data_IF_505590357284
#
_entry.id   IF_505590357284
#
_cell.length_a   1.000
_cell.length_b   1.000
_cell.length_c   1.000
_cell.angle_alpha   90.00
_cell.angle_beta   90.00
_cell.angle_gamma   90.00
#
_symmetry.space_group_name_H-M   'P 1'
#
loop_
_entity.id
_entity.type
_entity.pdbx_description
1 polymer ?
#
# COMPACT_ATOMS: atom_id res chain seq x y z
N UNK A 1 -20.38 -3.25 22.20
CA UNK A 1 -19.00 -1.82 21.16
C UNK A 1 -18.44 -2.66 20.11
N UNK A 2 -19.35 -2.40 19.12
CA UNK A 2 -18.54 -3.13 17.92
C UNK A 2 -17.72 -2.11 16.81
N UNK A 3 -17.50 -0.80 17.23
CA UNK A 3 -17.08 0.15 16.30
C UNK A 3 -15.70 0.16 16.19
N UNK A 4 -14.67 -0.55 16.85
CA UNK A 4 -13.90 -0.50 16.90
C UNK A 4 -12.74 -1.63 15.52
N UNK A 5 -13.46 -2.64 15.95
CA UNK A 5 -12.89 -3.52 14.81
C UNK A 5 -13.28 -3.38 13.25
N UNK A 6 -15.20 -2.66 13.26
CA UNK A 6 -15.74 -2.10 11.82
C UNK A 6 -14.30 -0.79 11.79
N UNK A 7 -13.77 0.17 12.28
CA UNK A 7 -12.81 1.47 11.62
C UNK A 7 -11.48 0.33 11.16
N UNK A 8 -10.77 -0.97 12.38
CA UNK A 8 -9.89 -1.28 11.60
C UNK A 8 -10.24 -1.94 10.16
N UNK A 9 -11.37 -2.54 10.11
CA UNK A 9 -11.79 -3.41 8.84
C UNK A 9 -12.13 -2.49 7.69
N UNK A 10 -12.55 -1.48 8.14
CA UNK A 10 -12.91 -0.05 6.85
C UNK A 10 -11.85 0.69 6.69
N UNK A 11 -11.12 1.02 7.75
CA UNK A 11 -9.67 1.49 7.46
C UNK A 11 -8.63 0.64 6.54
N UNK A 12 -8.47 -0.65 6.75
CA UNK A 12 -7.73 -1.83 6.25
C UNK A 12 -8.60 -2.34 4.64
N UNK A 13 -9.50 -2.19 5.10
CA UNK A 13 -10.43 -2.63 3.63
C UNK A 13 -10.21 -1.13 2.36
N UNK A 14 -10.47 0.02 2.95
CA UNK A 14 -10.01 1.39 1.88
C UNK A 14 -8.24 1.15 1.41
N UNK A 15 -7.41 0.97 1.98
CA UNK A 15 -5.89 0.77 2.09
C UNK A 15 -6.10 -0.48 1.01
N UNK A 16 -6.56 -1.41 1.05
CA UNK A 16 -6.53 -2.61 0.36
C UNK A 16 -7.32 -2.38 -1.23
N UNK A 17 -8.57 -1.46 -1.36
CA UNK A 17 -8.44 -0.80 -2.67
C UNK A 17 -7.85 0.08 -3.28
N UNK A 18 -7.27 1.06 -2.67
CA UNK A 18 -5.50 1.88 -2.90
C UNK A 18 -5.02 1.14 -3.83
N UNK A 19 -4.10 0.15 -2.77
CA UNK A 19 -3.50 -0.75 -3.02
C UNK A 19 -4.00 -1.46 -4.72
N UNK A 20 -4.83 -2.10 -4.49
CA UNK A 20 -5.69 -2.68 -5.76
C UNK A 20 -5.46 -1.93 -6.93
N UNK A 21 -6.08 -0.70 -6.85
CA UNK A 21 -5.91 0.14 -7.81
C UNK A 21 -4.14 0.65 -8.83
N UNK A 22 -3.53 0.80 -7.55
CA UNK A 22 -1.97 0.93 -7.52
C UNK A 22 -1.81 -0.33 -8.73
N UNK A 23 -2.06 -1.92 -8.19
CA UNK A 23 -1.65 -3.07 -8.48
C UNK A 23 -2.17 -3.07 -9.95
N UNK A 24 -3.33 -2.79 -10.44
CA UNK A 24 -3.85 -2.96 -12.11
C UNK A 24 -2.78 -2.49 -13.00
N UNK A 25 -2.28 -1.33 -12.38
CA UNK A 25 -1.17 -0.65 -13.67
C UNK A 25 0.15 -1.03 -13.41
N UNK A 26 0.36 -1.74 -12.16
CA UNK A 26 2.10 -2.48 -11.79
C UNK A 26 1.98 -3.58 -12.23
N UNK A 27 1.16 -4.40 -12.46
CA UNK A 27 0.71 -6.12 -13.02
C UNK A 27 1.00 -5.69 -14.39
N UNK A 28 1.17 -4.77 -15.07
CA UNK A 28 2.15 -4.75 -16.60
C UNK A 28 3.52 -5.17 -16.57
N UNK A 29 4.12 -4.66 -15.47
CA UNK A 29 5.61 -5.56 -15.40
C UNK A 29 5.73 -6.67 -15.19
N UNK A 30 4.68 -7.86 -14.66
CA UNK A 30 4.98 -9.23 -14.50
C UNK A 30 4.75 -9.65 -16.18
N UNK A 31 4.02 -9.30 -16.80
CA UNK A 31 4.36 -9.79 -18.07
C UNK A 31 5.54 -9.58 -19.31
N UNK A 32 6.29 -9.36 -18.08
CA UNK A 32 7.61 -8.89 -18.95
C UNK A 32 8.88 -9.64 -18.27
N UNK A 33 8.68 -10.68 -18.00
CA UNK A 33 9.57 -11.66 -17.00
C UNK A 33 10.94 -11.64 -16.95
N UNK A 34 11.76 -11.26 -17.76
CA UNK A 34 12.87 -11.12 -18.02
C UNK A 34 13.94 -9.55 -17.52
N UNK A 35 14.10 -9.77 -16.26
CA UNK A 35 14.46 -9.09 -15.08
C UNK A 35 16.08 -7.94 -15.74
N UNK A 36 16.77 -8.58 -16.46
CA UNK A 36 17.84 -8.09 -17.43
C UNK A 36 17.22 -7.08 -18.66
N UNK A 37 15.76 -6.96 -19.19
CA UNK A 37 14.75 -6.45 -20.10
C UNK A 37 14.52 -5.34 -19.72
N UNK A 38 14.90 -4.14 -20.57
CA UNK A 38 13.67 -2.95 -20.69
C UNK A 38 12.34 -2.88 -20.88
N UNK A 39 11.67 -2.46 -19.90
CA UNK A 39 10.33 -2.26 -20.00
C UNK A 39 9.61 -1.96 -21.72
N UNK A 40 8.98 -2.59 -22.47
CA UNK A 40 8.35 -1.84 -23.62
C UNK A 40 7.84 -0.04 -22.89
N UNK A 41 8.21 0.55 -24.00
CA UNK A 41 7.75 2.33 -23.72
C UNK A 41 6.34 2.54 -23.74
N UNK A 42 5.63 1.80 -23.90
CA UNK A 42 3.74 2.12 -23.67
C UNK A 42 3.76 1.12 -22.42
N UNK A 43 4.51 0.26 -22.06
CA UNK A 43 3.82 0.08 -20.43
C UNK A 43 4.67 0.91 -19.63
N UNK A 44 5.75 1.43 -19.86
CA UNK A 44 6.77 2.41 -19.14
C UNK A 44 5.92 4.24 -18.84
N UNK A 45 4.65 4.27 -20.38
CA UNK A 45 4.33 5.32 -20.86
C UNK A 45 2.78 5.38 -20.09
N UNK A 46 2.25 4.16 -19.54
CA UNK A 46 1.15 3.94 -18.99
C UNK A 46 1.75 3.98 -17.49
N UNK A 47 1.99 3.23 -16.73
CA UNK A 47 2.69 3.26 -15.52
C UNK A 47 3.17 4.34 -14.95
N UNK A 48 4.19 5.33 -15.80
CA UNK A 48 4.58 6.69 -15.56
C UNK A 48 3.15 7.62 -15.32
N UNK A 49 2.38 7.74 -16.53
CA UNK A 49 1.11 8.45 -16.76
C UNK A 49 0.25 8.11 -15.67
N UNK A 50 0.17 6.76 -15.04
CA UNK A 50 -0.40 7.32 -14.01
C UNK A 50 -0.07 7.62 -12.64
N UNK A 51 1.44 7.34 -12.03
CA UNK A 51 2.01 7.97 -10.73
C UNK A 51 2.23 9.43 -11.36
N UNK A 52 2.31 9.97 -12.63
CA UNK A 52 2.32 11.56 -13.25
C UNK A 52 1.02 11.71 -11.89
N UNK A 53 -0.34 11.83 -12.36
CA UNK A 53 -1.57 11.79 -12.11
C UNK A 53 -1.63 11.67 -10.98
N UNK A 54 -1.23 10.06 -10.25
CA UNK A 54 -1.51 10.06 -8.62
C UNK A 54 -0.70 11.32 -7.84
N UNK A 55 0.59 11.49 -8.49
CA UNK A 55 1.35 12.58 -7.65
C UNK A 55 0.65 13.90 -7.62
N UNK A 56 0.78 14.31 -8.90
CA UNK A 56 0.13 15.84 -9.32
C UNK A 56 -1.46 16.21 -9.22
N UNK A 57 -1.99 15.58 -10.09
CA UNK A 57 -3.85 15.51 -9.92
C UNK A 57 -4.55 15.40 -8.55
N UNK A 58 -4.32 14.23 -8.27
CA UNK A 58 -4.64 13.56 -7.25
C UNK A 58 -4.91 13.62 -5.72
N UNK A 59 -3.68 14.94 -5.57
CA UNK A 59 -3.33 15.05 -3.95
C UNK A 59 -4.75 15.32 -2.95
N UNK A 60 -5.94 15.05 -3.61
CA UNK A 60 -6.28 15.49 -2.34
C UNK A 60 -6.75 13.47 -2.00
N UNK A 61 -6.85 12.80 -2.75
CA UNK A 61 -6.57 11.27 -2.44
C UNK A 61 -5.51 10.68 -1.92
N UNK A 62 -3.97 11.38 -2.13
CA UNK A 62 -3.31 11.22 -1.10
C UNK A 62 -3.10 11.46 0.33
N UNK A 63 -3.70 12.78 0.38
CA UNK A 63 -3.79 13.44 1.70
C UNK A 63 -5.02 12.56 2.57
N UNK A 64 -6.32 11.86 1.50
CA UNK A 64 -7.06 10.89 2.35
C UNK A 64 -6.58 9.83 2.67
N UNK A 65 -5.71 9.34 1.94
CA UNK A 65 -4.90 7.83 2.08
C UNK A 65 -4.26 7.95 3.96
N UNK A 66 -3.25 9.22 3.27
CA UNK A 66 -2.67 9.95 4.82
C UNK A 66 -3.26 9.93 6.67
N UNK A 67 -4.23 10.19 6.05
CA UNK A 67 -5.35 10.33 6.88
C UNK A 67 -6.11 9.12 7.42
N UNK A 68 -6.17 8.29 6.39
CA UNK A 68 -6.61 6.58 6.51
C UNK A 68 -5.56 5.85 7.81
N UNK A 69 -4.32 6.48 6.88
CA UNK A 69 -3.18 5.24 8.06
C UNK A 69 -2.88 6.10 9.21
N UNK A 70 -2.92 7.21 9.60
CA UNK A 70 -2.83 7.74 10.76
C UNK A 70 -4.59 7.15 11.84
N UNK A 71 -5.71 7.27 11.09
CA UNK A 71 -6.79 6.59 12.00
C UNK A 71 -6.23 5.50 12.70
N UNK A 72 -5.73 4.41 11.32
CA UNK A 72 -5.50 3.20 11.63
C UNK A 72 -4.90 2.61 12.79
N UNK A 73 -3.15 3.54 12.41
CA UNK A 73 -2.21 3.42 13.37
C UNK A 73 -2.87 3.73 14.94
N UNK A 74 -3.61 5.22 14.93
CA UNK A 74 -4.43 5.44 15.93
C UNK A 74 -5.22 4.66 16.84
N UNK A 75 -5.95 4.12 16.23
CA UNK A 75 -7.02 3.35 16.59
C UNK A 75 -6.47 2.10 17.01
N UNK A 76 -5.31 1.37 16.21
CA UNK A 76 -4.42 0.07 16.65
C UNK A 76 -3.90 0.64 18.28
N UNK A 77 -3.52 1.65 18.03
CA UNK A 77 -2.49 2.14 19.88
C UNK A 77 -3.23 2.37 20.77
N UNK A 78 -4.33 2.74 20.57
CA UNK A 78 -5.58 3.19 21.99
C UNK A 78 -6.41 1.85 22.25
N UNK A 79 -6.06 0.71 21.71
CA UNK A 79 -6.71 -0.48 21.22
C UNK A 79 -5.85 -1.32 22.33
N UNK A 80 -4.33 -1.16 22.21
CA UNK A 80 -3.12 -1.84 22.64
C UNK A 80 -3.05 -1.16 24.04
N UNK A 81 -3.48 0.57 24.11
CA UNK A 81 -3.51 0.93 25.83
C UNK A 81 -4.67 0.44 26.68
N UNK A 82 -5.75 0.16 25.99
CA UNK A 82 -7.06 -0.27 26.77
C UNK A 82 -6.80 -1.69 26.86
N UNK A 83 -5.47 -2.88 26.88
CA UNK A 83 -5.51 -4.22 27.07
C UNK A 83 -6.83 -4.51 26.60
N UNK A 84 -7.76 -4.09 25.17
CA UNK A 84 -8.78 -5.48 25.05
C UNK A 84 -8.44 -6.57 24.63
N UNK A 85 -7.29 -6.58 23.72
CA UNK A 85 -6.75 -7.60 22.49
C UNK A 85 -5.22 -8.49 23.79
N UNK A 86 -5.71 -9.57 23.23
CA UNK A 86 -4.48 -10.28 23.51
C UNK A 86 -2.99 -9.77 23.08
N UNK A 87 -2.09 -9.44 23.73
CA UNK A 87 -0.80 -9.02 22.94
C UNK A 87 -0.23 -9.26 22.00
N UNK A 88 -0.64 -10.91 21.42
CA UNK A 88 -0.02 -10.95 20.62
C UNK A 88 -0.38 -10.44 19.38
N UNK A 89 -1.20 -10.19 19.41
CA UNK A 89 -2.52 -9.88 18.26
C UNK A 89 -2.46 -8.34 17.77
N UNK A 90 -2.03 -7.51 19.45
CA UNK A 90 -1.68 -6.33 18.90
C UNK A 90 0.01 -6.18 18.31
N UNK A 91 0.94 -6.95 18.60
CA UNK A 91 1.80 -7.54 17.81
C UNK A 91 1.83 -7.90 16.38
N UNK A 92 1.41 -8.69 16.09
CA UNK A 92 0.72 -8.96 14.71
C UNK A 92 0.25 -7.56 14.13
N UNK A 93 -0.69 -7.17 14.59
CA UNK A 93 -1.36 -6.30 13.97
C UNK A 93 -0.80 -4.86 13.69
N UNK A 94 0.01 -4.48 14.44
CA UNK A 94 1.36 -3.77 13.99
C UNK A 94 2.58 -3.98 13.34
N UNK A 95 3.15 -5.20 12.87
CA UNK A 95 3.94 -5.67 11.97
C UNK A 95 3.03 -5.45 10.59
N UNK A 96 1.54 -5.98 10.70
CA UNK A 96 0.93 -5.95 9.43
C UNK A 96 0.70 -4.82 8.88
N UNK A 97 -0.14 -3.49 9.89
CA UNK A 97 0.20 -2.44 9.50
C UNK A 97 0.75 -1.54 9.10
N UNK A 98 2.19 -1.23 10.18
CA UNK A 98 3.36 -0.51 10.53
C UNK A 98 4.39 -0.34 8.83
N UNK A 99 4.93 -1.87 8.98
CA UNK A 99 5.36 -2.40 7.75
C UNK A 99 5.03 -1.99 6.75
N UNK A 100 4.11 -2.14 5.84
CA UNK A 100 3.91 -1.61 4.45
C UNK A 100 3.65 -0.22 4.49
N UNK A 101 3.04 0.87 5.75
CA UNK A 101 2.86 1.97 5.72
C UNK A 101 4.41 2.56 5.36
N UNK A 102 5.09 2.16 6.76
CA UNK A 102 6.73 2.74 6.33
C UNK A 102 7.23 2.52 5.37
N UNK A 103 6.98 1.03 4.41
CA UNK A 103 7.57 0.62 2.78
C UNK A 103 7.00 1.80 2.23
N UNK A 104 5.79 2.25 1.97
CA UNK A 104 4.99 3.68 1.26
C UNK A 104 5.74 4.19 1.54
N UNK A 105 5.78 4.72 2.51
CA UNK A 105 6.18 6.19 2.99
C UNK A 105 8.00 6.63 2.84
N UNK A 106 8.83 5.61 2.95
CA UNK A 106 10.00 5.70 2.98
C UNK A 106 10.84 5.59 1.36
N UNK A 107 10.04 4.30 0.59
CA UNK A 107 10.38 4.07 -0.49
C UNK A 107 9.70 3.91 -1.25
N UNK A 108 7.82 3.26 -1.70
CA UNK A 108 7.06 3.35 -2.09
C UNK A 108 6.83 4.50 -3.19
N UNK A 109 6.51 5.89 -2.05
CA UNK A 109 5.76 6.85 -2.57
C UNK A 109 6.97 7.44 -3.48
N UNK A 110 8.51 7.86 -2.88
CA UNK A 110 9.90 8.50 -3.57
C UNK A 110 9.93 7.96 -4.44
N UNK A 111 9.43 6.40 -4.70
CA UNK A 111 10.06 5.77 -6.41
C UNK A 111 9.07 6.10 -7.39
N UNK A 112 7.49 6.21 -6.55
CA UNK A 112 6.47 6.54 -7.89
C UNK A 112 6.81 7.81 -8.14
N UNK A 113 7.10 8.83 -7.80
CA UNK A 113 7.22 10.20 -7.66
C UNK A 113 8.41 10.24 -8.99
N UNK A 114 9.37 9.67 -8.35
CA UNK A 114 10.61 9.72 -9.37
C UNK A 114 10.32 8.87 -10.89
N UNK A 115 9.78 7.84 -11.11
CA UNK A 115 8.82 7.18 -11.81
C UNK A 115 7.84 8.12 -13.01
N UNK A 116 6.78 8.59 -11.80
CA UNK A 116 5.83 9.73 -12.69
C UNK A 116 6.57 10.81 -13.05
N UNK A 117 7.71 11.52 -12.71
CA UNK A 117 8.30 12.72 -13.19
C UNK A 117 9.23 12.32 -14.18
N UNK A 118 9.21 10.80 -15.02
CA UNK A 118 10.03 10.15 -15.40
C UNK A 118 12.12 10.49 -15.14
N UNK A 119 12.23 10.68 -14.33
CA UNK A 119 13.71 10.77 -14.07
C UNK A 119 14.64 9.76 -14.43
N UNK A 120 15.41 10.01 -15.18
CA UNK A 120 16.72 9.23 -15.46
C UNK A 120 16.37 7.85 -16.73
N UNK A 121 17.06 7.27 -16.83
CA UNK A 121 17.14 6.22 -18.38
C UNK A 121 15.73 5.47 -18.43
N UNK A 122 15.77 4.86 -19.34
CA UNK A 122 14.46 3.56 -19.55
C UNK A 122 14.70 2.47 -18.73
N UNK A 123 16.12 2.42 -18.54
CA UNK A 123 16.81 1.20 -17.67
C UNK A 123 16.17 1.51 -15.97
N UNK A 124 16.40 3.09 -16.13
CA UNK A 124 16.49 3.62 -14.29
C UNK A 124 14.90 3.39 -14.21
N UNK A 125 13.99 4.07 -15.03
CA UNK A 125 12.71 3.94 -15.02
C UNK A 125 12.16 2.34 -14.89
N UNK A 126 12.66 1.07 -15.85
CA UNK A 126 11.94 -0.37 -15.74
C UNK A 126 12.23 -0.61 -14.21
N UNK A 127 13.93 -0.32 -13.38
CA UNK A 127 14.00 -0.90 -12.26
C UNK A 127 13.21 -0.22 -10.96
N UNK A 128 12.79 1.12 -11.41
CA UNK A 128 11.65 1.83 -9.69
C UNK A 128 10.45 1.18 -10.56
N UNK A 129 9.30 1.09 -11.78
CA UNK A 129 8.49 0.03 -11.76
C UNK A 129 8.88 -1.41 -11.29
N UNK A 130 9.84 -1.71 -11.56
CA UNK A 130 9.92 -3.22 -10.90
C UNK A 130 9.71 -3.36 -9.52
N UNK A 131 10.34 -2.03 -8.95
CA UNK A 131 10.50 -2.12 -7.45
C UNK A 131 9.40 -1.84 -6.67
N UNK A 132 8.60 -0.57 -7.49
CA UNK A 132 6.76 -0.21 -6.96
C UNK A 132 5.91 -1.46 -6.93
N UNK A 133 6.29 -1.56 -8.33
CA UNK A 133 5.52 -3.27 -8.51
C UNK A 133 5.67 -4.33 -7.52
N UNK A 134 6.82 -4.59 -6.58
CA UNK A 134 7.07 -5.44 -5.34
C UNK A 134 6.14 -4.79 -4.75
N UNK A 135 7.03 -3.69 -4.10
CA UNK A 135 6.69 -3.10 -2.74
C UNK A 135 5.08 -2.94 -2.69
N UNK A 136 4.16 -2.61 -3.68
CA UNK A 136 2.99 -2.93 -3.78
C UNK A 136 2.05 -4.20 -3.76
N UNK A 137 2.68 -5.23 -4.13
CA UNK A 137 2.59 -6.54 -3.94
C UNK A 137 2.90 -6.87 -2.23
N UNK A 138 3.97 -6.78 -2.15
CA UNK A 138 4.44 -6.97 -0.51
C UNK A 138 3.18 -6.22 0.68
N UNK A 139 3.02 -4.86 0.25
CA UNK A 139 2.14 -4.43 1.08
C UNK A 139 0.40 -5.07 1.10
N UNK A 140 -0.38 -4.90 -0.27
CA UNK A 140 -1.26 -6.29 -0.51
C UNK A 140 -1.21 -6.92 0.40
N UNK A 141 0.04 -7.71 0.30
CA UNK A 141 -0.42 -9.21 1.05
C UNK A 141 -0.38 -8.54 2.34
N UNK A 142 0.16 -7.62 3.55
CA UNK A 142 0.38 -7.79 4.78
C UNK A 142 -1.13 -7.20 4.60
N UNK A 143 -1.62 -6.05 3.89
CA UNK A 143 -2.99 -5.25 4.67
C UNK A 143 -3.92 -6.31 4.02
N UNK A 144 -3.88 -7.26 3.53
CA UNK A 144 -5.48 -8.79 3.12
C UNK A 144 -4.99 -9.22 4.38
N UNK A 145 -3.72 -9.59 5.42
CA UNK A 145 -3.95 -10.43 6.29
C UNK A 145 -3.90 -9.89 7.27
N UNK A 146 -4.10 -7.74 7.54
CA UNK A 146 -4.72 -7.00 8.91
C UNK A 146 -5.91 -7.48 7.99
N UNK A 147 -6.19 -7.30 7.52
CA UNK A 147 -7.74 -7.41 7.08
C UNK A 147 -8.31 -8.63 7.63
N UNK A 148 -8.26 -9.75 7.00
CA UNK A 148 -8.56 -10.80 7.67
C UNK A 148 -8.36 -11.37 8.88
N UNK A 149 -7.08 -11.03 9.75
CA UNK A 149 -7.17 -11.16 10.98
C UNK A 149 -8.87 -10.63 11.66
N UNK A 150 -8.81 -9.25 11.44
CA UNK A 150 -9.49 -8.21 12.05
C UNK A 150 -11.48 -8.85 11.68
N UNK A 151 -11.51 -9.37 10.15
CA UNK A 151 -12.98 -9.49 9.88
C UNK A 151 -13.15 -10.57 10.67
N UNK A 152 -12.03 -11.61 10.79
CA UNK A 152 -12.05 -13.24 11.42
C UNK A 152 -12.07 -12.46 13.02
N UNK A 153 -11.44 -12.20 13.76
CA UNK A 153 -12.08 -11.55 14.96
C UNK A 153 -13.27 -10.95 15.46
N UNK A 154 -13.58 -10.19 14.70
CA UNK A 154 -15.18 -9.90 14.62
C UNK A 154 -16.09 -10.30 14.19
N UNK A 155 -15.99 -11.69 14.08
CA UNK A 155 -16.75 -12.71 13.59
C UNK A 155 -16.57 -13.48 14.53
N UNK A 156 -16.07 -13.67 15.90
CA UNK A 156 -15.95 -14.81 16.36
C UNK A 156 -16.11 -14.36 18.07
N UNK A 157 -15.59 -13.03 18.55
CA UNK A 157 -16.04 -12.31 19.59
C UNK A 157 -17.49 -11.40 19.53
#
# INVERSE_FOLDING_TARGET
>A
MRAAPLLLTACSGFLLAVLWMDFIFDAQVFGHRNAREELPEPVLASIAGYYHRATTTSQPMGRLIMIVMAILLGALGFWAVRRREPGWVIAVSAVLAGAPILLALIRTVPNAIRLGNRVGSPADQTRLARSVARDHLLCLGFMFAFLALWVVRGAVV
#
